data_IF_177609205912
#
_entry.id   IF_177609205912
#
_cell.length_a   1.000
_cell.length_b   1.000
_cell.length_c   1.000
_cell.angle_alpha   90.00
_cell.angle_beta   90.00
_cell.angle_gamma   90.00
#
_symmetry.space_group_name_H-M   'P 1'
#
loop_
_entity.id
_entity.type
_entity.pdbx_description
1 polymer ?
#
# COMPACT_ATOMS: atom_id res chain seq x y z
N UNK A 1 -39.95 -12.60 -10.48
CA UNK A 1 -39.12 -12.01 -11.45
C UNK A 1 -38.71 -11.23 -10.18
N UNK A 2 -36.75 -11.00 -10.68
CA UNK A 2 -36.34 -10.51 -9.67
C UNK A 2 -36.22 -9.80 -8.41
N UNK A 3 -35.51 -9.66 -7.32
CA UNK A 3 -35.38 -8.32 -6.42
C UNK A 3 -33.89 -7.73 -6.98
N UNK A 4 -33.65 -6.92 -7.35
CA UNK A 4 -32.63 -6.20 -7.66
C UNK A 4 -32.76 -5.15 -6.72
N UNK A 5 -32.79 -6.08 -5.58
CA UNK A 5 -31.84 -4.93 -4.17
C UNK A 5 -30.60 -4.61 -4.86
N UNK A 6 -30.46 -3.21 -4.76
CA UNK A 6 -29.79 -2.38 -4.18
C UNK A 6 -28.26 -2.69 -3.52
N UNK A 7 -27.53 -3.22 -4.07
CA UNK A 7 -25.90 -3.82 -3.50
C UNK A 7 -25.47 -2.14 -3.78
N UNK A 8 -25.64 -1.11 -3.43
CA UNK A 8 -25.12 0.44 -2.65
C UNK A 8 -23.86 -0.48 -1.74
N UNK A 9 -22.83 -0.41 -2.76
CA UNK A 9 -21.27 -0.56 -2.63
C UNK A 9 -21.16 0.82 -1.01
N UNK A 10 -21.21 0.29 0.10
CA UNK A 10 -20.67 1.23 0.77
C UNK A 10 -19.61 1.57 1.09
N UNK A 11 -19.29 2.98 0.69
CA UNK A 11 -17.40 3.35 0.67
C UNK A 11 -17.44 3.97 2.13
N UNK A 12 -16.74 3.13 2.48
CA UNK A 12 -15.78 3.71 3.79
C UNK A 12 -16.15 4.82 3.69
N UNK A 13 -16.32 6.14 5.01
CA UNK A 13 -16.13 7.08 5.08
C UNK A 13 -14.63 7.78 5.30
N UNK A 14 -13.58 8.07 5.20
CA UNK A 14 -12.29 8.09 5.27
C UNK A 14 -11.74 9.28 4.75
N UNK A 15 -11.28 10.22 6.03
CA UNK A 15 -10.71 11.10 5.72
C UNK A 15 -8.99 10.78 5.80
N UNK A 16 -8.70 10.91 4.84
CA UNK A 16 -7.07 10.67 4.93
C UNK A 16 -6.37 11.83 4.77
N UNK A 17 -4.86 11.89 5.75
CA UNK A 17 -4.26 12.70 5.34
C UNK A 17 -2.89 12.10 4.50
N UNK A 18 -1.92 13.24 4.00
CA UNK A 18 -1.24 12.95 2.65
C UNK A 18 -0.37 11.57 2.84
N UNK A 19 0.11 11.12 2.47
CA UNK A 19 1.23 9.80 2.06
C UNK A 19 2.32 10.34 2.46
N UNK A 20 3.05 9.75 3.42
CA UNK A 20 4.49 9.12 3.65
C UNK A 20 5.47 8.22 3.43
N UNK A 21 6.27 8.85 2.47
CA UNK A 21 7.26 7.94 1.72
C UNK A 21 8.28 7.65 2.67
N UNK A 22 8.62 7.15 3.92
CA UNK A 22 9.37 6.64 4.96
C UNK A 22 10.61 5.91 4.20
N UNK A 23 10.58 5.43 2.95
CA UNK A 23 11.62 4.94 2.42
C UNK A 23 11.32 4.39 0.74
N UNK A 24 12.33 4.74 -0.06
CA UNK A 24 12.01 4.07 -1.08
C UNK A 24 13.36 4.01 -2.05
N UNK A 25 14.33 2.61 -1.84
CA UNK A 25 15.26 2.18 -2.67
C UNK A 25 15.01 1.50 -4.14
N UNK A 26 16.10 2.06 -4.90
CA UNK A 26 16.30 1.39 -5.96
C UNK A 26 17.86 0.91 -6.44
N UNK A 27 17.93 -0.33 -6.28
CA UNK A 27 19.30 -0.94 -6.15
C UNK A 27 19.64 -1.93 -7.41
N UNK A 28 20.35 -1.46 -7.81
CA UNK A 28 20.63 -2.83 -8.67
C UNK A 28 21.17 -3.82 -8.15
N UNK A 29 20.51 -5.05 -9.40
CA UNK A 29 20.92 -6.62 -8.41
C UNK A 29 22.41 -6.71 -8.55
N UNK A 30 22.98 -7.50 -7.02
CA UNK A 30 24.27 -7.96 -7.19
C UNK A 30 24.04 -9.30 -7.22
N UNK A 31 24.30 -10.28 -8.99
CA UNK A 31 24.04 -11.30 -8.81
C UNK A 31 25.40 -12.30 -7.99
N UNK A 32 26.46 -11.53 -7.75
CA UNK A 32 27.67 -12.24 -7.01
C UNK A 32 27.31 -12.49 -5.25
N UNK A 33 26.69 -11.23 -4.73
CA UNK A 33 26.11 -11.24 -3.42
C UNK A 33 24.94 -12.12 -2.93
N UNK A 34 23.88 -12.02 -4.19
CA UNK A 34 23.10 -13.22 -4.20
C UNK A 34 23.36 -14.52 -4.40
N UNK A 35 24.01 -15.10 -4.73
CA UNK A 35 24.91 -16.70 -4.72
C UNK A 35 24.88 -16.95 -3.47
N UNK A 36 25.44 -15.99 -2.63
CA UNK A 36 25.67 -16.44 -1.35
C UNK A 36 24.92 -16.09 -0.16
N UNK A 37 23.61 -15.43 -0.88
CA UNK A 37 23.02 -14.51 0.21
C UNK A 37 21.64 -14.95 0.15
N UNK A 38 21.12 -15.46 -0.91
CA UNK A 38 20.21 -15.60 -1.67
C UNK A 38 19.13 -14.74 -2.47
N UNK A 39 18.70 -15.04 -3.41
CA UNK A 39 17.70 -14.19 -4.49
C UNK A 39 17.14 -13.07 -3.73
N UNK A 40 16.40 -12.34 -3.79
CA UNK A 40 15.50 -11.70 -3.18
C UNK A 40 14.24 -12.10 -3.80
N UNK A 41 12.82 -12.50 -3.12
CA UNK A 41 11.53 -12.17 -3.95
C UNK A 41 10.96 -11.37 -3.83
N UNK A 42 9.18 -10.94 -4.64
CA UNK A 42 8.77 -10.30 -4.81
C UNK A 42 7.96 -10.13 -3.61
N UNK A 43 7.73 -9.30 -2.45
CA UNK A 43 6.96 -9.38 -1.60
C UNK A 43 6.35 -7.80 -1.36
N UNK A 44 5.26 -7.95 -1.72
CA UNK A 44 4.39 -6.74 -1.16
C UNK A 44 3.56 -6.78 0.28
N UNK A 45 3.60 -6.11 1.24
CA UNK A 45 2.45 -6.83 2.55
C UNK A 45 1.91 -5.14 3.06
N UNK A 46 0.71 -5.09 2.94
CA UNK A 46 -0.38 -4.18 3.59
C UNK A 46 -0.52 -4.50 5.17
N UNK A 47 0.09 -3.46 6.08
CA UNK A 47 0.10 -3.31 7.54
C UNK A 47 -1.10 -2.37 8.23
N UNK A 48 -1.22 -2.42 9.22
CA UNK A 48 -2.27 -1.42 10.04
C UNK A 48 -2.09 -1.37 11.25
N UNK A 49 -1.59 -0.26 11.86
CA UNK A 49 -1.28 0.10 13.43
C UNK A 49 -2.51 1.08 13.58
N UNK A 50 -3.17 0.52 14.58
CA UNK A 50 -3.88 1.44 15.49
C UNK A 50 -3.64 2.78 16.09
N UNK A 51 -4.58 3.74 15.96
CA UNK A 51 -3.85 4.82 16.58
C UNK A 51 -4.64 5.32 17.51
N UNK A 52 -5.74 5.62 17.42
CA UNK A 52 -6.66 6.28 18.30
C UNK A 52 -8.37 5.59 17.99
N UNK A 53 -9.02 5.16 18.98
CA UNK A 53 -10.40 5.20 19.22
C UNK A 53 -11.24 6.38 19.52
N UNK A 54 -11.99 7.02 18.89
CA UNK A 54 -12.80 7.96 19.20
C UNK A 54 -13.98 7.85 19.61
N UNK A 55 -14.48 7.21 20.98
CA UNK A 55 -15.67 7.03 20.91
C UNK A 55 -17.26 8.38 20.76
N UNK A 56 -16.64 9.49 21.17
CA UNK A 56 -17.63 10.73 21.26
C UNK A 56 -17.72 10.37 20.00
N UNK A 57 -16.82 10.94 19.22
CA UNK A 57 -16.79 11.36 17.46
C UNK A 57 -17.35 9.83 16.54
N UNK A 58 -17.28 8.65 17.25
CA UNK A 58 -17.69 7.76 16.49
C UNK A 58 -16.38 7.17 15.50
N UNK A 59 -15.17 7.47 15.53
CA UNK A 59 -14.16 7.47 14.51
C UNK A 59 -13.20 6.59 15.13
N UNK A 60 -12.30 5.81 14.01
CA UNK A 60 -11.54 5.24 14.25
C UNK A 60 -9.98 5.66 13.57
N UNK A 61 -9.21 5.86 14.06
CA UNK A 61 -7.44 6.12 13.35
C UNK A 61 -6.49 5.44 13.43
N UNK A 62 -6.20 4.99 12.26
CA UNK A 62 -5.24 3.78 12.00
C UNK A 62 -3.97 4.66 10.71
N UNK A 63 -2.71 4.14 10.80
CA UNK A 63 -2.08 4.00 10.15
C UNK A 63 -1.82 2.97 9.38
N UNK A 64 -1.57 3.00 7.74
CA UNK A 64 -1.52 2.14 7.04
C UNK A 64 -0.27 2.11 6.75
N UNK A 65 0.41 0.73 6.62
CA UNK A 65 1.94 0.73 6.32
C UNK A 65 1.90 -0.29 5.14
N UNK A 66 2.36 0.03 4.22
CA UNK A 66 3.08 -0.42 3.14
C UNK A 66 4.19 -0.65 2.42
N UNK A 67 4.57 -2.11 2.90
CA UNK A 67 6.09 -2.61 3.10
C UNK A 67 5.93 -3.27 1.36
N UNK A 68 7.04 -3.21 0.56
CA UNK A 68 7.35 -3.68 -0.52
C UNK A 68 8.88 -4.36 -1.16
N UNK A 69 9.09 -5.42 -1.43
CA UNK A 69 10.24 -5.69 -2.13
C UNK A 69 10.00 -5.88 -3.17
N UNK A 70 10.64 -5.43 -4.68
CA UNK A 70 9.95 -5.91 -5.88
C UNK A 70 11.08 -6.07 -6.95
N UNK A 71 11.17 -7.56 -7.26
CA UNK A 71 12.56 -7.61 -7.81
C UNK A 71 12.13 -7.89 -9.24
N UNK A 72 13.06 -7.44 -10.16
CA UNK A 72 12.84 -7.41 -11.60
C UNK A 72 13.98 -7.49 -12.01
N UNK A 73 14.39 -8.40 -13.43
CA UNK A 73 15.62 -9.23 -13.76
C UNK A 73 17.00 -8.58 -13.27
N UNK A 74 17.58 -6.69 -13.22
CA UNK A 74 18.29 -6.16 -12.87
C UNK A 74 18.20 -5.09 -11.99
N UNK A 75 17.22 -5.01 -11.20
CA UNK A 75 17.15 -4.17 -10.18
C UNK A 75 16.27 -4.70 -8.85
N UNK A 76 16.07 -4.10 -8.05
CA UNK A 76 15.02 -4.61 -6.66
C UNK A 76 14.54 -2.71 -6.34
N UNK A 77 13.44 -2.83 -6.19
CA UNK A 77 12.62 -1.87 -5.24
C UNK A 77 12.11 -2.23 -4.24
N UNK A 78 12.55 -1.33 -3.00
CA UNK A 78 12.32 -1.42 -1.97
C UNK A 78 11.49 -0.16 -0.66
N UNK A 79 11.03 -0.45 0.25
CA UNK A 79 10.91 0.69 1.51
C UNK A 79 9.71 0.27 1.79
N UNK A 80 9.14 1.64 1.74
CA UNK A 80 7.86 1.57 3.31
C UNK A 80 7.28 2.77 3.05
N UNK A 81 5.61 2.83 2.26
CA UNK A 81 4.94 4.31 2.46
C UNK A 81 3.87 3.92 3.37
N UNK A 82 3.33 4.87 4.09
CA UNK A 82 2.38 5.31 4.87
C UNK A 82 1.51 6.15 4.75
N UNK A 83 0.18 6.24 5.46
CA UNK A 83 -0.74 6.78 5.30
C UNK A 83 -1.92 6.70 6.60
N UNK A 84 -1.87 8.04 7.31
CA UNK A 84 -2.62 8.34 8.32
C UNK A 84 -4.57 8.44 7.86
N UNK A 85 -5.48 6.99 8.15
CA UNK A 85 -6.45 7.16 7.80
C UNK A 85 -7.51 7.40 9.06
N UNK A 86 -8.46 8.30 8.94
CA UNK A 86 -9.51 8.88 10.16
C UNK A 86 -10.66 8.17 9.30
N UNK A 87 -11.20 7.07 10.34
CA UNK A 87 -12.77 6.04 9.52
C UNK A 87 -13.66 6.55 10.17
N UNK A 88 -14.80 7.25 10.11
CA UNK A 88 -15.72 7.97 10.76
C UNK A 88 -16.66 6.92 10.20
N UNK A 89 -17.83 6.91 11.74
CA UNK A 89 -18.72 5.83 11.57
C UNK A 89 -18.43 4.08 11.60
N UNK A 90 -17.56 4.15 12.37
CA UNK A 90 -17.01 2.84 12.47
C UNK A 90 -15.99 2.56 13.78
N UNK A 91 -16.38 1.58 15.12
CA UNK A 91 -14.95 1.90 15.89
C UNK A 91 -14.41 0.13 15.77
N UNK A 92 -13.47 0.55 15.34
CA UNK A 92 -12.62 -0.35 14.49
C UNK A 92 -11.20 -1.41 15.64
N UNK A 93 -11.98 -2.40 16.24
CA UNK A 93 -11.21 -2.73 17.86
C UNK A 93 -9.52 -3.54 17.24
N UNK A 94 -9.56 -4.38 15.90
CA UNK A 94 -8.07 -5.03 15.10
C UNK A 94 -8.39 -5.16 13.98
N UNK A 95 -7.40 -4.92 13.16
CA UNK A 95 -7.25 -4.81 11.81
C UNK A 95 -8.10 -6.01 11.10
N UNK A 96 -7.61 -7.19 11.92
CA UNK A 96 -8.23 -8.25 11.30
C UNK A 96 -9.90 -7.96 10.82
N UNK A 97 -10.94 -7.26 11.26
CA UNK A 97 -11.85 -6.66 11.29
C UNK A 97 -12.49 -6.11 9.71
N UNK A 98 -11.12 -6.03 9.09
CA UNK A 98 -11.33 -5.46 7.67
C UNK A 98 -11.36 -6.44 6.47
N UNK A 99 -12.64 -6.40 6.03
CA UNK A 99 -12.56 -7.29 4.58
C UNK A 99 -11.67 -7.06 3.42
N UNK A 100 -11.47 -7.57 2.92
CA UNK A 100 -10.15 -7.87 1.36
C UNK A 100 -10.67 -6.19 1.11
N UNK A 101 -11.94 -5.88 0.40
CA UNK A 101 -12.05 -5.09 -0.61
C UNK A 101 -11.88 -3.59 0.22
N UNK A 102 -11.93 -3.45 1.97
CA UNK A 102 -11.68 -2.31 2.60
C UNK A 102 -10.45 -2.46 2.90
N UNK A 103 -9.43 -3.65 3.25
CA UNK A 103 -7.94 -3.70 2.78
C UNK A 103 -7.33 -2.77 1.65
N UNK A 104 -8.01 -3.35 0.27
CA UNK A 104 -7.65 -2.44 -0.63
C UNK A 104 -7.94 -1.01 -0.74
N UNK A 105 -9.01 -0.36 0.08
CA UNK A 105 -9.47 0.67 -0.33
C UNK A 105 -8.59 1.70 0.20
N UNK A 106 -8.11 0.73 1.54
CA UNK A 106 -6.85 1.73 2.76
C UNK A 106 -5.76 1.92 2.67
N UNK A 107 -5.16 0.98 1.12
CA UNK A 107 -4.08 0.51 1.03
C UNK A 107 -3.53 1.45 -0.35
N UNK A 108 -4.94 1.57 -1.26
CA UNK A 108 -5.30 2.25 -3.12
C UNK A 108 -3.86 3.14 -3.22
N UNK A 109 -4.18 4.12 -2.26
CA UNK A 109 -3.55 5.70 -2.07
C UNK A 109 -1.83 5.23 -2.27
N UNK A 110 -1.63 4.63 -0.72
CA UNK A 110 -0.11 4.14 -0.86
C UNK A 110 0.07 3.43 -1.84
N UNK A 111 -0.39 2.24 -2.62
CA UNK A 111 0.08 1.62 -3.90
C UNK A 111 -0.21 2.94 -5.26
N UNK A 112 -0.73 3.52 -5.26
CA UNK A 112 -0.97 4.72 -6.70
C UNK A 112 0.68 5.14 -6.47
N UNK A 113 0.94 5.85 -5.28
CA UNK A 113 2.40 6.37 -4.58
C UNK A 113 3.47 5.50 -5.62
N UNK A 114 3.04 3.92 -5.09
CA UNK A 114 4.53 2.83 -5.50
C UNK A 114 4.62 2.75 -6.70
N UNK A 115 3.13 2.86 -7.29
CA UNK A 115 3.32 2.70 -8.68
C UNK A 115 3.93 3.97 -9.66
N UNK A 116 3.57 5.46 -8.74
CA UNK A 116 3.92 6.25 -9.55
C UNK A 116 5.82 6.75 -9.40
N UNK A 117 6.34 6.62 -7.80
CA UNK A 117 7.34 6.45 -7.74
C UNK A 117 7.97 5.41 -9.12
N UNK A 118 7.44 4.37 -9.24
CA UNK A 118 8.99 3.16 -9.73
C UNK A 118 8.71 3.91 -11.43
N UNK A 119 6.81 3.97 -11.89
CA UNK A 119 7.61 4.53 -13.31
C UNK A 119 8.06 5.52 -13.51
N UNK A 120 8.32 6.61 -12.59
CA UNK A 120 9.06 7.77 -12.93
C UNK A 120 10.78 7.28 -12.63
N UNK A 121 10.89 6.91 -11.59
CA UNK A 121 12.47 6.14 -11.20
C UNK A 121 12.73 5.27 -12.48
N UNK A 122 12.09 4.58 -13.09
CA UNK A 122 12.01 3.14 -13.70
C UNK A 122 12.92 3.89 -15.14
N UNK A 123 11.82 5.11 -15.69
CA UNK A 123 11.87 5.55 -17.01
C UNK A 123 13.49 6.27 -16.70
N UNK A 124 13.54 7.52 -16.05
CA UNK A 124 15.35 7.98 -15.74
C UNK A 124 16.21 6.95 -15.44
N UNK A 125 16.11 6.05 -15.00
CA UNK A 125 17.05 4.99 -14.08
C UNK A 125 17.60 4.19 -15.41
N UNK A 126 16.10 3.95 -16.34
CA UNK A 126 16.71 3.03 -17.39
C UNK A 126 16.75 3.47 -18.96
N UNK A 127 16.68 4.62 -19.14
CA UNK A 127 16.43 5.65 -20.09
C UNK A 127 15.50 4.81 -21.32
N UNK A 128 14.32 4.21 -20.65
CA UNK A 128 13.54 3.71 -21.37
C UNK A 128 11.81 4.16 -21.01
N UNK A 129 11.11 3.56 -21.54
CA UNK A 129 9.33 4.09 -20.89
C UNK A 129 9.29 3.12 -19.47
N UNK A 130 8.87 4.11 -18.89
CA UNK A 130 8.61 3.57 -17.06
C UNK A 130 7.78 2.63 -16.99
N UNK A 131 8.13 1.97 -15.92
CA UNK A 131 6.80 0.44 -15.76
C UNK A 131 6.00 1.10 -14.42
N UNK A 132 4.75 0.05 -15.46
CA UNK A 132 3.67 0.56 -14.86
C UNK A 132 3.78 -0.92 -13.73
N UNK A 133 2.98 -0.83 -12.22
CA UNK A 133 3.42 -2.18 -11.78
C UNK A 133 1.58 -3.01 -11.65
N UNK A 134 0.64 -2.23 -12.53
CA UNK A 134 -0.72 -2.34 -12.53
C UNK A 134 -1.29 -3.06 -11.22
N UNK A 135 -1.55 -2.33 -10.24
CA UNK A 135 -1.97 -3.11 -8.71
C UNK A 135 -3.15 -2.49 -8.76
#
# INVERSE_FOLDING_TARGET
MGLSHIFRRIKMNIQREKEFVSQYHFDARNFEWEKENGTPETKVDVNFQLVKRDIEAHTTSLIVILTFMIVFENFVISGTISQANHIHGRLIEEPSEFDHDEVEELARPCLTMLNRLTYEVTEIALDLPGINLEF
#
